data_IF_111684124684
#
_entry.id   IF_111684124684
#
_cell.length_a   1.000
_cell.length_b   1.000
_cell.length_c   1.000
_cell.angle_alpha   90.00
_cell.angle_beta   90.00
_cell.angle_gamma   90.00
#
_symmetry.space_group_name_H-M   'P 1'
#
loop_
_entity.id
_entity.type
_entity.pdbx_description
1 polymer ?
#
# COMPACT_ATOMS: atom_id res chain seq x y z
N UNK A 1 7.89 -11.82 0.09
CA UNK A 1 7.17 -10.99 -0.40
C UNK A 1 6.42 -10.64 -1.60
N UNK A 2 6.89 -11.24 -2.38
CA UNK A 2 6.47 -11.15 -3.97
C UNK A 2 5.19 -11.75 -3.96
N UNK A 3 4.85 -13.08 -3.58
CA UNK A 3 3.42 -14.15 -3.60
C UNK A 3 2.59 -13.09 -2.73
N UNK A 4 2.48 -12.07 -2.05
CA UNK A 4 1.44 -11.29 -1.37
C UNK A 4 1.53 -9.72 -2.35
N UNK A 5 2.20 -9.44 -3.10
CA UNK A 5 1.63 -8.43 -4.25
C UNK A 5 1.04 -9.05 -5.69
N UNK A 6 1.16 -10.54 -5.73
CA UNK A 6 0.54 -11.42 -6.70
C UNK A 6 -0.67 -11.68 -6.32
N UNK A 7 -0.72 -12.00 -5.02
CA UNK A 7 -2.29 -12.02 -4.71
C UNK A 7 -3.28 -10.89 -4.34
N UNK A 8 -2.49 -9.45 -4.18
CA UNK A 8 -3.05 -8.56 -3.91
C UNK A 8 -3.54 -7.74 -5.29
N UNK A 9 -2.18 -8.26 -6.28
CA UNK A 9 -2.53 -7.86 -7.74
C UNK A 9 -3.75 -8.21 -8.50
N UNK A 10 -3.79 -9.93 -8.46
CA UNK A 10 -5.24 -10.28 -8.47
C UNK A 10 -6.41 -9.56 -8.05
N UNK A 11 -6.69 -10.18 -7.05
CA UNK A 11 -7.54 -9.22 -5.73
C UNK A 11 -8.62 -7.57 -6.68
N UNK A 12 -7.21 -6.88 -6.58
CA UNK A 12 -7.35 -5.73 -7.26
C UNK A 12 -7.82 -5.36 -8.34
N UNK A 13 -7.03 -6.20 -9.64
CA UNK A 13 -7.16 -6.05 -11.02
C UNK A 13 -8.55 -5.65 -11.69
N UNK A 14 -9.48 -6.75 -10.73
CA UNK A 14 -11.07 -6.37 -11.32
C UNK A 14 -11.35 -5.26 -10.97
N UNK A 15 -11.33 -5.03 -10.07
CA UNK A 15 -11.78 -3.41 -9.23
C UNK A 15 -11.21 -2.46 -9.73
N UNK A 16 -10.60 -2.37 -10.39
CA UNK A 16 -9.49 -1.30 -10.42
C UNK A 16 -9.62 -1.09 -12.02
N UNK A 17 -9.78 -1.85 -13.08
CA UNK A 17 -10.60 -2.58 -14.20
C UNK A 17 -11.57 -1.63 -14.32
N UNK A 18 -13.21 -1.58 -13.50
CA UNK A 18 -13.92 -1.29 -13.79
C UNK A 18 -14.31 0.32 -13.58
N UNK A 19 -12.64 0.90 -13.07
CA UNK A 19 -12.55 2.40 -12.74
C UNK A 19 -11.80 2.86 -14.28
N UNK A 20 -11.28 1.71 -15.59
CA UNK A 20 -10.48 1.99 -16.60
C UNK A 20 -8.95 2.23 -15.47
N UNK A 21 -8.43 1.91 -14.54
CA UNK A 21 -7.03 2.06 -13.73
C UNK A 21 -6.57 0.43 -14.10
N UNK A 22 -5.06 0.64 -14.76
CA UNK A 22 -4.43 -0.79 -14.67
C UNK A 22 -3.44 -1.35 -13.91
N UNK A 23 -3.16 -2.26 -13.01
CA UNK A 23 -2.43 -2.40 -11.76
C UNK A 23 -1.44 -3.66 -12.67
N UNK A 24 -0.31 -2.72 -12.82
CA UNK A 24 1.29 -3.42 -13.04
C UNK A 24 2.21 -3.72 -11.96
N UNK A 25 2.69 -5.00 -12.15
CA UNK A 25 3.89 -5.68 -11.17
C UNK A 25 4.97 -5.54 -11.74
N UNK A 26 6.03 -4.39 -11.67
CA UNK A 26 7.04 -4.75 -11.91
C UNK A 26 8.42 -5.32 -11.29
N UNK A 27 7.96 -5.97 -9.95
CA UNK A 27 8.96 -7.00 -9.69
C UNK A 27 10.07 -7.93 -10.47
N UNK A 28 11.18 -7.76 -10.36
CA UNK A 28 11.66 -8.35 -11.71
C UNK A 28 12.30 -9.84 -10.73
N UNK A 29 12.49 -9.70 -9.20
CA UNK A 29 13.22 -10.71 -8.68
C UNK A 29 12.47 -11.39 -7.33
N UNK A 30 12.69 -12.73 -7.29
CA UNK A 30 12.05 -13.06 -5.68
C UNK A 30 12.96 -12.41 -4.69
N UNK A 31 12.33 -11.35 -3.79
CA UNK A 31 12.76 -11.00 -2.43
C UNK A 31 11.97 -12.13 -1.35
N UNK A 32 12.62 -12.13 -0.22
CA UNK A 32 12.23 -12.84 0.41
C UNK A 32 12.87 -11.67 2.06
N UNK A 33 12.08 -11.93 3.11
CA UNK A 33 11.86 -11.24 4.18
C UNK A 33 11.25 -12.43 5.25
N UNK A 34 12.09 -11.59 6.47
CA UNK A 34 11.89 -12.39 8.23
C UNK A 34 10.44 -11.57 8.60
N UNK A 35 10.06 -10.63 7.96
CA UNK A 35 8.73 -10.16 8.48
C UNK A 35 7.62 -10.97 8.51
N UNK A 36 6.83 -10.52 9.61
CA UNK A 36 5.32 -10.90 9.95
C UNK A 36 4.68 -11.00 8.48
N UNK A 37 4.37 -11.73 7.93
CA UNK A 37 3.51 -11.51 6.50
C UNK A 37 2.60 -11.00 6.82
N UNK A 38 1.18 -11.23 7.59
CA UNK A 38 0.14 -10.79 7.86
C UNK A 38 0.44 -9.56 8.29
N UNK A 39 1.21 -9.15 8.96
CA UNK A 39 1.46 -7.45 9.15
C UNK A 39 1.66 -7.07 7.92
N UNK A 40 2.67 -7.44 7.01
CA UNK A 40 2.75 -7.14 5.86
C UNK A 40 2.03 -6.58 4.70
N UNK A 41 0.63 -7.91 4.64
CA UNK A 41 -0.49 -8.10 3.82
C UNK A 41 -0.96 -7.19 4.57
N UNK A 42 -1.37 -6.71 5.73
CA UNK A 42 -2.12 -5.49 6.03
C UNK A 42 -1.44 -3.92 5.55
N UNK A 43 -0.47 -3.85 5.73
CA UNK A 43 -0.09 -2.29 5.50
C UNK A 43 0.19 -2.18 3.77
N UNK A 44 0.15 -3.34 3.07
CA UNK A 44 0.39 -3.60 1.55
C UNK A 44 -1.36 -3.49 1.37
N UNK A 45 -2.36 -4.08 1.65
CA UNK A 45 -3.68 -3.77 1.55
C UNK A 45 -4.25 -2.40 1.48
N UNK A 46 -3.51 -1.49 2.97
CA UNK A 46 -3.97 -0.74 3.17
C UNK A 46 -4.01 0.61 1.96
N UNK A 47 -2.71 0.76 1.58
CA UNK A 47 -1.84 1.24 0.69
C UNK A 47 -2.14 0.85 -0.46
N UNK A 48 -2.33 -0.31 -1.34
CA UNK A 48 -3.02 -0.40 -2.52
C UNK A 48 -4.39 -0.35 -2.90
N UNK A 49 -5.12 -0.80 -1.47
CA UNK A 49 -7.17 -0.13 -1.25
C UNK A 49 -7.13 1.40 -2.05
N UNK A 50 -6.33 1.87 -1.12
CA UNK A 50 -6.38 3.72 -1.19
C UNK A 50 -5.75 4.19 -2.77
N UNK A 51 -4.94 3.18 -3.10
CA UNK A 51 -4.05 3.61 -4.98
C UNK A 51 -5.18 3.52 -5.93
N UNK A 52 -6.14 1.93 -5.76
CA UNK A 52 -7.58 1.72 -6.72
C UNK A 52 -8.29 2.34 -5.75
N UNK A 53 -9.12 2.76 -5.51
CA UNK A 53 -9.86 3.94 -4.62
C UNK A 53 -9.63 5.31 -5.55
N UNK A 54 -8.27 5.69 -5.19
CA UNK A 54 -8.61 7.06 -5.93
C UNK A 54 -7.79 7.46 -7.04
N UNK A 55 -7.83 6.09 -8.22
CA UNK A 55 -6.97 5.85 -9.13
C UNK A 55 -8.19 5.47 -10.25
N UNK A 56 -8.19 6.89 -11.52
CA UNK A 56 -9.17 6.44 -11.90
C UNK A 56 -8.99 6.94 -13.80
N UNK A 57 -8.84 5.89 -14.76
CA UNK A 57 -8.52 5.77 -15.85
C UNK A 57 -6.75 5.89 -15.60
N UNK A 58 -6.03 5.60 -15.12
CA UNK A 58 -4.99 5.52 -14.84
C UNK A 58 -4.14 4.45 -14.41
N UNK A 59 -2.58 4.52 -13.79
CA UNK A 59 -2.28 3.56 -13.61
C UNK A 59 -1.45 3.15 -12.16
N UNK A 60 -1.46 1.99 -11.59
CA UNK A 60 -0.85 1.83 -10.02
C UNK A 60 0.23 0.92 -10.74
N UNK A 61 1.68 1.27 -10.23
CA UNK A 61 2.86 0.23 -10.30
C UNK A 61 3.01 -0.62 -9.00
N UNK A 62 3.23 -1.46 -8.91
CA UNK A 62 4.15 -2.34 -7.85
C UNK A 62 4.95 -2.00 -7.84
N UNK A 63 6.51 -2.63 -7.18
CA UNK A 63 7.50 -3.01 -7.28
C UNK A 63 8.28 -3.16 -5.98
N UNK A 64 9.22 -3.95 -6.37
CA UNK A 64 10.15 -3.63 -5.07
C UNK A 64 11.73 -4.07 -5.34
N UNK A 65 12.67 -3.30 -4.78
CA UNK A 65 13.70 -3.07 -4.82
C UNK A 65 14.50 -3.33 -4.20
N UNK A 66 15.68 -3.78 -3.86
CA UNK A 66 16.29 -5.04 -3.02
C UNK A 66 17.97 -4.00 -2.72
N UNK A 67 18.24 -3.19 -1.56
CA UNK A 67 19.94 -3.23 -1.62
C UNK A 67 20.35 -3.96 -0.74
N UNK A 68 21.56 -4.23 -0.53
CA UNK A 68 22.39 -4.58 0.04
C UNK A 68 21.85 -4.84 2.03
N UNK A 69 20.93 -4.25 2.46
CA UNK A 69 20.74 -4.27 3.73
C UNK A 69 19.44 -4.51 4.26
N UNK A 70 18.83 -3.48 3.12
CA UNK A 70 17.09 -3.85 2.95
C UNK A 70 16.52 -3.60 1.53
N UNK A 71 15.02 -4.45 1.84
CA UNK A 71 14.45 -4.35 0.26
C UNK A 71 13.34 -3.44 0.78
N UNK A 72 12.95 -2.89 -0.35
CA UNK A 72 11.89 -1.43 -0.28
C UNK A 72 10.58 -2.00 -1.33
N UNK A 73 9.46 -1.97 -0.90
CA UNK A 73 8.63 -2.02 -1.38
C UNK A 73 7.79 -0.58 -2.11
N UNK A 74 7.60 -0.55 -3.55
CA UNK A 74 7.24 0.67 -4.00
C UNK A 74 6.05 0.09 -4.39
N UNK A 75 5.04 1.57 -4.32
CA UNK A 75 3.46 1.13 -4.56
C UNK A 75 3.18 2.84 -5.51
N UNK A 76 2.97 3.10 -6.11
CA UNK A 76 2.82 4.20 -6.83
C UNK A 76 1.63 4.37 -7.57
N UNK A 77 0.59 5.33 -7.65
CA UNK A 77 -0.14 5.55 -8.50
C UNK A 77 0.25 6.72 -9.14
N UNK A 78 -1.54 6.96 -10.05
CA UNK A 78 -1.49 7.85 -10.93
C UNK A 78 -2.47 9.19 -10.74
N UNK A 79 -3.64 8.65 -9.44
CA UNK A 79 -4.93 9.32 -8.37
C UNK A 79 -4.48 10.59 -8.43
N UNK A 80 -5.60 11.28 -7.78
CA UNK A 80 -5.37 12.98 -7.20
C UNK A 80 -4.38 13.43 -6.59
N UNK A 81 -3.44 11.90 -6.26
CA UNK A 81 -2.48 12.32 -4.96
C UNK A 81 -3.20 13.47 -3.81
N UNK A 82 -2.11 13.98 -2.88
CA UNK A 82 -2.18 14.60 -1.37
C UNK A 82 -1.69 15.36 -1.81
N UNK A 83 -2.43 16.86 -1.05
CA UNK A 83 -1.72 18.18 -1.00
C UNK A 83 -0.46 18.50 0.00
N UNK A 84 -0.25 19.63 -0.19
CA UNK A 84 1.35 19.29 0.61
C UNK A 84 0.88 19.30 2.07
N UNK A 85 -0.20 20.39 2.75
CA UNK A 85 -1.26 20.69 3.65
C UNK A 85 -1.73 19.02 4.03
N UNK A 86 -1.85 18.27 2.96
CA UNK A 86 -2.24 16.94 3.86
C UNK A 86 -1.14 15.77 4.19
N UNK A 87 -0.12 15.77 3.08
CA UNK A 87 1.03 14.77 3.91
C UNK A 87 1.55 15.64 5.33
N UNK A 88 1.87 17.09 4.85
CA UNK A 88 2.06 17.39 6.33
C UNK A 88 1.28 17.07 7.61
N UNK A 89 0.48 16.69 7.31
CA UNK A 89 -0.86 16.92 8.61
C UNK A 89 -0.14 14.99 8.94
N UNK A 90 -0.42 13.85 8.05
CA UNK A 90 -0.40 12.33 8.10
C UNK A 90 1.29 12.55 8.72
N UNK A 91 2.29 13.50 8.05
CA UNK A 91 3.41 12.51 8.78
C UNK A 91 3.43 13.31 10.33
N UNK A 92 3.08 14.35 10.42
CA UNK A 92 2.45 14.62 12.27
C UNK A 92 1.70 13.55 12.72
N UNK A 93 0.93 13.44 12.25
CA UNK A 93 0.14 12.04 12.84
C UNK A 93 1.15 10.82 13.13
N UNK A 94 1.77 10.59 12.10
CA UNK A 94 2.83 9.49 12.50
C UNK A 94 3.69 9.61 13.26
N UNK A 95 4.17 10.84 13.68
CA UNK A 95 5.01 11.42 14.69
C UNK A 95 4.53 10.81 15.94
N UNK A 96 3.51 11.59 16.28
CA UNK A 96 2.77 11.76 17.71
C UNK A 96 2.93 10.35 18.03
N UNK A 97 1.98 9.35 16.88
CA UNK A 97 1.80 7.91 17.71
C UNK A 97 2.32 7.05 17.70
N UNK A 98 3.18 7.29 17.68
CA UNK A 98 4.78 6.50 17.86
C UNK A 98 4.24 4.77 17.88
N UNK A 99 3.92 4.87 16.40
CA UNK A 99 3.30 3.51 15.87
C UNK A 99 4.21 2.00 15.91
N UNK A 100 3.31 1.50 17.01
CA UNK A 100 3.57 0.28 17.33
C UNK A 100 3.11 -0.54 16.41
N UNK A 101 3.18 -1.97 15.50
CA UNK A 101 2.20 -2.57 15.14
C UNK A 101 1.67 -3.58 16.07
N UNK A 102 0.52 -2.98 16.72
CA UNK A 102 -0.20 -4.14 17.81
C UNK A 102 -1.30 -4.69 17.14
N UNK A 103 -1.25 -5.87 16.68
CA UNK A 103 -2.57 -6.53 15.74
C UNK A 103 -4.07 -6.33 16.91
N UNK A 104 -4.65 -5.14 17.06
CA UNK A 104 -5.79 -5.43 18.20
C UNK A 104 -7.04 -4.56 17.04
N UNK A 105 -7.76 -5.70 16.70
CA UNK A 105 -8.72 -5.62 15.60
C UNK A 105 -9.42 -4.17 15.94
N UNK A 106 -9.54 -3.82 16.97
CA UNK A 106 -10.02 -2.18 17.15
C UNK A 106 -9.35 -0.74 16.32
N UNK A 107 -8.55 -1.03 16.73
CA UNK A 107 -6.99 -0.26 16.50
C UNK A 107 -7.30 -0.05 14.84
N UNK A 108 -6.70 -1.30 14.21
CA UNK A 108 -6.78 -1.81 12.72
C UNK A 108 -7.94 -0.67 12.11
N UNK A 109 -9.16 -1.11 12.53
CA UNK A 109 -10.38 -0.91 11.83
C UNK A 109 -10.35 0.58 12.16
N UNK A 110 -10.30 1.43 13.39
CA UNK A 110 -10.38 2.53 13.62
C UNK A 110 -9.39 3.60 12.11
N UNK A 111 -8.12 3.06 11.93
CA UNK A 111 -7.15 3.40 10.68
C UNK A 111 -7.46 3.36 9.35
N UNK A 112 -8.35 2.10 9.15
CA UNK A 112 -8.89 2.12 8.20
C UNK A 112 -10.27 2.73 7.34
N UNK A 113 -10.95 3.37 8.70
CA UNK A 113 -11.81 4.06 8.75
C UNK A 113 -11.25 5.74 8.27
N UNK A 114 -10.06 5.98 8.81
CA UNK A 114 -9.40 6.98 8.72
C UNK A 114 -8.46 7.68 7.23
N UNK A 115 -8.43 6.50 6.44
CA UNK A 115 -7.97 6.57 5.51
C UNK A 115 -8.75 6.63 4.22
N UNK A 116 -9.95 6.41 5.02
CA UNK A 116 -11.19 6.46 3.18
C UNK A 116 -11.66 8.05 3.25
N UNK A 117 -11.34 8.88 4.17
CA UNK A 117 -11.54 10.51 3.54
C UNK A 117 -10.47 11.06 2.98
#
# INVERSE_FOLDING_TARGET
MNRILEIKNRLFCEIAKEKGTVITNLTEHKVYSKVNESILTAIIHNILDNAVKNTFEGSIILNITENQQKSTIIITDTGIGMSAEQIDIYMNLFRILHWKPLVSREKDLAFIWLSIW
#
